data_IF_488947479559
#
_entry.id   IF_488947479559
#
_cell.length_a   1.000
_cell.length_b   1.000
_cell.length_c   1.000
_cell.angle_alpha   90.00
_cell.angle_beta   90.00
_cell.angle_gamma   90.00
#
_symmetry.space_group_name_H-M   'P 1'
#
loop_
_entity.id
_entity.type
_entity.pdbx_description
1 polymer ?
#
# COMPACT_ATOMS: atom_id res chain seq x y z
N UNK A 1 -5.77 24.20 -2.73
CA UNK A 1 -4.97 24.12 -1.60
C UNK A 1 -4.69 23.19 -1.72
N UNK A 2 -3.04 22.90 -0.89
CA UNK A 2 -2.37 21.78 -0.88
C UNK A 2 -2.87 20.84 0.01
N UNK A 3 -2.46 19.44 -0.54
CA UNK A 3 -3.42 17.79 0.16
C UNK A 3 -2.27 17.57 0.98
N UNK A 4 -2.47 17.78 2.46
CA UNK A 4 -1.61 17.93 3.97
C UNK A 4 -2.13 15.91 4.23
N UNK A 5 -0.88 15.43 4.37
CA UNK A 5 -1.29 14.02 4.77
C UNK A 5 -0.41 14.04 6.16
N UNK A 6 -0.34 13.85 7.37
CA UNK A 6 0.29 13.29 8.36
C UNK A 6 1.02 11.75 8.45
N UNK A 7 2.24 11.98 9.13
CA UNK A 7 3.06 10.26 9.07
C UNK A 7 3.10 10.62 10.52
N UNK A 8 3.15 10.06 11.46
CA UNK A 8 3.43 9.30 13.00
C UNK A 8 4.28 8.37 12.93
N UNK A 9 5.33 9.20 13.63
CA UNK A 9 6.62 8.22 14.07
C UNK A 9 7.02 8.67 15.32
N UNK A 10 7.63 7.56 15.74
CA UNK A 10 8.87 7.32 16.90
C UNK A 10 9.77 8.65 16.20
N UNK A 11 10.81 8.59 17.31
CA UNK A 11 12.06 9.81 17.39
C UNK A 11 12.85 9.42 16.74
N UNK A 12 13.31 7.95 16.07
CA UNK A 12 13.89 7.83 15.56
C UNK A 12 13.73 7.16 14.12
N UNK A 13 12.36 6.88 13.85
CA UNK A 13 11.38 7.13 12.15
C UNK A 13 11.97 8.23 11.78
N UNK A 14 11.24 9.67 12.43
CA UNK A 14 10.96 11.01 12.46
C UNK A 14 12.79 11.10 12.07
N UNK A 15 13.94 10.95 12.59
CA UNK A 15 15.26 11.70 12.06
C UNK A 15 15.99 11.04 11.37
N UNK A 16 15.36 9.77 10.82
CA UNK A 16 15.73 9.05 9.27
C UNK A 16 14.78 9.71 8.38
N UNK A 17 13.39 9.72 8.46
CA UNK A 17 12.25 10.22 7.39
C UNK A 17 13.45 11.97 6.88
N UNK A 18 13.87 12.55 8.08
CA UNK A 18 13.68 14.20 7.56
C UNK A 18 15.40 14.07 7.72
N UNK A 19 16.74 13.32 8.44
CA UNK A 19 17.72 13.44 7.90
C UNK A 19 18.30 12.81 6.74
N UNK A 20 17.13 11.75 5.66
CA UNK A 20 17.50 11.23 4.49
C UNK A 20 16.40 11.48 3.55
N UNK A 21 15.68 12.81 3.61
CA UNK A 21 14.75 13.24 3.44
C UNK A 21 13.92 11.88 2.61
N UNK A 22 13.57 11.06 3.07
CA UNK A 22 12.91 10.22 2.35
C UNK A 22 11.20 9.64 3.38
N UNK A 23 11.01 8.87 2.28
CA UNK A 23 9.28 8.26 2.87
C UNK A 23 9.35 6.76 2.60
N UNK A 24 9.20 6.20 3.87
CA UNK A 24 9.52 4.43 3.81
C UNK A 24 8.12 4.23 3.28
N UNK A 25 8.04 2.90 2.47
CA UNK A 25 7.02 1.80 2.11
C UNK A 25 7.77 0.92 3.19
N UNK A 26 6.77 0.24 3.03
CA UNK A 26 6.85 -1.38 4.12
C UNK A 26 5.70 -2.28 3.02
N UNK A 27 6.35 -3.26 3.16
CA UNK A 27 5.84 -4.65 2.69
C UNK A 27 4.37 -5.14 3.10
N UNK A 28 3.32 -5.09 2.10
CA UNK A 28 1.62 -5.54 2.79
C UNK A 28 2.20 -6.47 3.86
N UNK A 29 2.91 -7.51 3.27
CA UNK A 29 2.68 -8.65 4.03
C UNK A 29 3.06 -8.43 6.08
N UNK A 30 4.07 -7.40 5.79
CA UNK A 30 4.34 -6.81 7.06
C UNK A 30 3.81 -5.72 7.91
N UNK A 31 2.62 -5.51 7.57
CA UNK A 31 1.26 -4.63 8.46
C UNK A 31 1.38 -5.03 9.74
N UNK A 32 0.99 -4.47 10.66
CA UNK A 32 0.50 -5.16 12.30
C UNK A 32 -0.62 -5.50 12.00
N UNK A 33 -1.72 -5.19 11.50
CA UNK A 33 -2.56 -6.18 11.55
C UNK A 33 -2.84 -7.14 10.30
N UNK A 34 -2.78 -8.03 10.99
CA UNK A 34 -2.55 -9.82 10.43
C UNK A 34 -4.08 -9.37 8.75
N UNK A 35 -5.12 -9.21 9.26
CA UNK A 35 -5.96 -9.31 8.75
C UNK A 35 -6.06 -8.21 7.50
N UNK A 36 -4.93 -7.00 7.64
CA UNK A 36 -5.06 -5.77 6.79
C UNK A 36 -4.23 -5.96 5.58
N UNK A 37 -4.86 -5.81 4.27
CA UNK A 37 -4.74 -6.28 2.76
C UNK A 37 -4.87 -7.66 2.47
N UNK A 38 -5.52 -8.73 3.85
CA UNK A 38 -5.68 -10.02 3.52
C UNK A 38 -6.18 -10.50 2.15
N UNK A 39 -5.98 -11.54 1.30
CA UNK A 39 -6.71 -12.27 0.06
C UNK A 39 -8.15 -13.11 1.13
N UNK A 40 -8.42 -12.98 1.91
CA UNK A 40 -9.52 -13.74 2.41
C UNK A 40 -10.25 -12.79 2.59
N UNK A 41 -10.21 -11.47 2.65
CA UNK A 41 -11.10 -10.15 2.18
C UNK A 41 -12.11 -10.46 0.98
N UNK A 42 -11.61 -11.14 0.11
CA UNK A 42 -12.12 -11.51 -1.01
C UNK A 42 -12.84 -13.07 -0.94
N UNK A 43 -14.05 -13.01 -1.19
CA UNK A 43 -14.49 -15.02 -1.68
C UNK A 43 -14.42 -15.07 -2.99
N UNK A 44 -12.90 -16.29 -3.11
CA UNK A 44 -12.87 -17.20 -4.60
C UNK A 44 -14.06 -18.68 -4.34
N UNK A 45 -14.78 -18.52 -3.57
CA UNK A 45 -15.50 -20.17 -3.31
C UNK A 45 -16.85 -20.33 -4.66
N UNK A 46 -17.59 -19.27 -5.40
CA UNK A 46 -18.03 -19.47 -6.19
C UNK A 46 -17.50 -19.22 -7.90
N UNK A 47 -16.51 -20.48 -7.99
CA UNK A 47 -16.18 -20.51 -9.23
C UNK A 47 -17.03 -20.91 -10.37
N UNK A 48 -17.58 -20.19 -11.46
CA UNK A 48 -18.48 -20.12 -12.69
C UNK A 48 -18.21 -21.44 -13.23
N UNK A 49 -19.13 -22.06 -13.57
CA UNK A 49 -19.32 -23.30 -14.28
C UNK A 49 -18.27 -23.33 -15.89
N UNK A 50 -18.20 -22.23 -16.72
CA UNK A 50 -17.30 -21.87 -17.43
C UNK A 50 -15.89 -21.91 -17.10
N UNK A 51 -15.69 -21.67 -15.99
CA UNK A 51 -14.11 -22.25 -15.74
C UNK A 51 -14.40 -23.90 -14.84
N UNK A 52 -14.92 -24.62 -14.62
CA UNK A 52 -15.06 -25.60 -14.67
C UNK A 52 -15.51 -26.59 -15.55
N UNK A 53 -15.15 -26.24 -16.86
CA UNK A 53 -15.55 -26.81 -17.87
C UNK A 53 -13.68 -27.70 -18.42
N UNK A 54 -14.31 -29.02 -17.87
CA UNK A 54 -13.14 -30.05 -18.39
C UNK A 54 -12.47 -30.73 -16.60
N UNK A 55 -11.54 -31.42 -16.25
CA UNK A 55 -10.62 -32.12 -15.47
C UNK A 55 -10.18 -31.08 -14.10
N UNK A 56 -10.62 -30.25 -14.47
CA UNK A 56 -9.82 -29.63 -13.14
C UNK A 56 -10.79 -29.16 -12.29
N UNK A 57 -10.52 -29.56 -10.83
CA UNK A 57 -11.01 -29.51 -9.81
C UNK A 57 -11.33 -27.94 -9.30
N UNK A 58 -12.69 -28.09 -8.96
CA UNK A 58 -13.06 -26.26 -8.29
C UNK A 58 -12.08 -26.14 -7.06
N UNK A 59 -11.67 -26.88 -6.72
CA UNK A 59 -10.85 -26.45 -5.47
C UNK A 59 -9.19 -25.97 -6.24
N UNK A 60 -8.67 -26.15 -6.98
CA UNK A 60 -7.46 -25.79 -7.77
C UNK A 60 -7.74 -24.56 -7.80
N UNK A 61 -9.34 -23.87 -8.76
CA UNK A 61 -9.29 -22.51 -9.15
C UNK A 61 -9.49 -21.49 -7.83
N UNK A 62 -9.89 -22.26 -6.63
CA UNK A 62 -10.09 -21.42 -5.67
C UNK A 62 -8.54 -21.04 -4.86
N UNK A 63 -7.57 -22.31 -5.27
CA UNK A 63 -6.72 -22.09 -4.59
C UNK A 63 -5.35 -21.06 -5.06
N UNK A 64 -5.43 -21.17 -6.62
CA UNK A 64 -5.06 -20.83 -7.71
C UNK A 64 -4.83 -18.70 -7.25
N UNK A 65 -6.49 -19.18 -7.38
CA UNK A 65 -6.56 -16.92 -7.31
C UNK A 65 -6.64 -16.78 -5.78
N UNK A 66 -6.31 -17.56 -4.38
CA UNK A 66 -6.18 -17.31 -3.27
C UNK A 66 -4.69 -17.25 -3.25
N UNK A 67 -3.79 -17.77 -3.87
CA UNK A 67 -2.57 -17.70 -4.11
C UNK A 67 -1.88 -16.19 -4.98
N UNK A 68 -2.79 -16.04 -6.19
CA UNK A 68 -2.44 -14.74 -6.88
C UNK A 68 -3.15 -13.80 -6.42
N UNK A 69 -3.79 -13.58 -5.06
CA UNK A 69 -3.57 -12.46 -4.06
C UNK A 69 -2.97 -12.54 -2.78
N UNK A 70 -2.52 -13.33 -2.46
CA UNK A 70 -1.19 -13.43 -2.11
C UNK A 70 -0.30 -13.12 -2.12
N UNK A 71 0.34 -13.51 -3.61
CA UNK A 71 1.34 -12.82 -4.56
C UNK A 71 1.51 -11.74 -4.31
N UNK A 72 0.25 -11.09 -4.57
CA UNK A 72 0.10 -9.94 -4.95
C UNK A 72 0.06 -8.88 -3.58
N UNK A 73 -0.47 -9.33 -2.59
CA UNK A 73 -0.02 -8.68 -1.34
C UNK A 73 1.98 -8.96 -1.24
N UNK A 74 1.94 -9.48 -1.05
CA UNK A 74 3.75 -9.94 -1.24
C UNK A 74 4.61 -9.22 -2.07
N UNK A 75 3.72 -9.01 -2.66
CA UNK A 75 4.39 -8.02 -4.39
C UNK A 75 4.08 -6.40 -4.21
N UNK A 76 3.42 -6.05 -2.64
CA UNK A 76 3.14 -4.72 -2.85
C UNK A 76 4.09 -4.22 -1.46
N UNK A 77 3.96 -2.82 -1.88
CA UNK A 77 4.61 -1.91 -0.32
C UNK A 77 3.61 -1.17 -0.23
N UNK A 78 3.39 0.03 0.66
CA UNK A 78 2.75 1.04 0.91
C UNK A 78 3.03 1.91 2.11
N UNK A 79 3.00 3.00 2.16
CA UNK A 79 2.86 4.01 3.10
C UNK A 79 1.94 4.33 3.78
N UNK A 80 1.31 4.26 4.83
CA UNK A 80 0.30 4.70 5.68
C UNK A 80 0.40 6.48 6.23
N UNK A 81 -0.45 6.93 5.56
CA UNK A 81 -0.64 8.06 5.97
C UNK A 81 -1.99 8.78 6.78
N UNK A 82 -1.93 9.70 7.19
CA UNK A 82 -3.58 9.96 8.12
C UNK A 82 -3.92 10.97 7.90
N UNK A 83 -5.23 11.57 7.17
CA UNK A 83 -6.01 12.99 7.29
C UNK A 83 -5.75 13.99 8.29
N UNK A 84 -5.36 13.31 9.81
CA UNK A 84 -5.74 14.21 10.85
C UNK A 84 -3.89 14.07 11.89
N UNK A 85 -3.89 14.95 12.92
CA UNK A 85 -2.60 15.50 13.06
C UNK A 85 -2.50 15.02 15.34
N UNK A 86 -3.82 15.10 15.25
CA UNK A 86 -4.52 15.18 16.89
C UNK A 86 -4.72 14.05 17.30
N UNK A 87 -5.47 13.10 16.70
CA UNK A 87 -5.48 11.80 17.23
C UNK A 87 -4.80 11.11 18.25
N UNK A 88 -5.00 11.36 19.63
CA UNK A 88 -4.30 10.94 21.29
C UNK A 88 -4.18 9.63 20.77
N UNK A 89 -4.84 8.60 20.06
CA UNK A 89 -4.75 6.83 19.71
C UNK A 89 -3.71 6.82 18.50
N UNK A 90 -3.48 7.82 17.71
CA UNK A 90 -2.59 7.44 16.74
C UNK A 90 -1.29 8.35 17.84
N UNK A 91 -0.91 9.54 18.45
CA UNK A 91 0.04 10.19 19.45
C UNK A 91 0.42 8.19 20.00
N UNK A 92 -0.59 7.73 20.59
CA UNK A 92 -0.32 6.64 21.56
C UNK A 92 0.42 5.71 20.80
N UNK A 93 0.25 5.28 19.56
CA UNK A 93 0.21 3.45 19.05
C UNK A 93 1.18 4.37 18.04
N UNK A 94 1.33 5.31 17.76
CA UNK A 94 2.81 5.38 16.10
C UNK A 94 3.70 6.20 16.58
N UNK A 95 3.74 7.22 17.94
CA UNK A 95 4.31 8.02 18.23
C UNK A 95 5.26 7.27 19.78
N UNK A 96 5.45 6.17 19.98
CA UNK A 96 6.07 5.64 21.25
C UNK A 96 5.60 6.99 22.62
N UNK A 97 4.13 6.22 22.63
CA UNK A 97 3.31 6.92 23.53
C UNK A 97 3.39 8.30 23.86
N UNK A 98 3.03 8.96 23.14
CA UNK A 98 2.91 10.46 22.47
C UNK A 98 4.41 11.03 22.45
N UNK A 99 5.50 10.11 22.67
CA UNK A 99 6.84 11.11 22.61
C UNK A 99 7.69 11.06 21.16
N UNK A 100 6.92 10.76 20.24
CA UNK A 100 7.11 10.99 19.21
C UNK A 100 6.97 12.01 18.14
N UNK A 101 6.85 12.20 16.97
CA UNK A 101 6.91 13.34 16.17
C UNK A 101 5.62 12.97 14.99
N UNK A 102 4.63 14.26 14.79
CA UNK A 102 3.97 14.11 13.53
C UNK A 102 4.13 14.81 12.53
N UNK A 103 4.46 14.57 11.08
CA UNK A 103 5.11 15.45 10.07
C UNK A 103 3.80 15.20 8.96
N UNK A 104 3.87 16.28 8.92
CA UNK A 104 2.64 16.84 7.77
C UNK A 104 3.48 17.06 6.35
N UNK A 105 3.17 16.53 5.20
CA UNK A 105 3.43 16.10 3.85
C UNK A 105 2.32 16.66 3.03
N UNK A 106 3.16 17.39 1.87
CA UNK A 106 2.15 18.09 0.93
C UNK A 106 2.13 16.70 -0.05
N UNK A 107 1.09 15.82 -0.39
CA UNK A 107 1.05 15.16 -1.44
C UNK A 107 1.23 15.01 -2.92
N UNK A 108 0.71 16.31 -3.32
CA UNK A 108 1.12 16.36 -4.78
C UNK A 108 2.43 16.93 -5.08
N UNK A 109 3.45 17.74 -3.96
CA UNK A 109 4.93 18.03 -4.43
C UNK A 109 5.47 16.30 -3.96
N UNK A 110 4.69 15.52 -2.97
CA UNK A 110 5.76 13.89 -3.01
C UNK A 110 5.15 13.46 -3.71
N UNK A 111 4.27 13.17 -4.77
CA UNK A 111 4.08 12.75 -5.93
C UNK A 111 5.08 13.24 -6.81
N UNK A 112 4.95 14.68 -7.06
CA UNK A 112 6.15 15.23 -7.83
C UNK A 112 7.29 14.48 -7.62
N UNK A 113 7.78 14.24 -6.42
CA UNK A 113 9.51 13.85 -6.26
C UNK A 113 9.29 12.39 -6.87
N UNK A 114 8.32 11.90 -7.61
CA UNK A 114 8.95 10.50 -7.82
C UNK A 114 9.51 10.83 -9.51
N UNK A 115 10.30 9.83 -9.12
CA UNK A 115 11.71 10.09 -10.62
C UNK A 115 10.56 9.53 -11.77
N UNK A 116 10.40 10.09 -13.17
CA UNK A 116 10.08 9.20 -14.01
C UNK A 116 10.94 8.75 -14.10
N UNK A 117 10.42 6.98 -14.37
CA UNK A 117 10.94 5.69 -14.63
C UNK A 117 10.98 5.74 -16.31
N UNK A 118 11.56 5.41 -16.91
CA UNK A 118 11.83 5.38 -18.31
C UNK A 118 10.62 5.68 -19.13
N UNK A 119 10.15 6.85 -19.26
CA UNK A 119 9.29 7.44 -20.65
C UNK A 119 8.23 7.07 -20.58
N UNK A 120 7.59 6.19 -19.67
CA UNK A 120 6.14 5.68 -20.06
C UNK A 120 5.72 4.46 -18.45
N UNK A 121 6.51 4.43 -17.65
CA UNK A 121 6.51 3.84 -16.81
C UNK A 121 6.83 4.18 -15.18
N UNK A 122 5.61 5.14 -14.57
CA UNK A 122 6.15 5.47 -13.87
C UNK A 122 5.43 4.30 -12.61
N UNK A 123 6.26 4.18 -11.64
CA UNK A 123 6.12 4.15 -10.39
C UNK A 123 5.49 4.99 -9.23
N UNK A 124 4.79 5.59 -10.04
CA UNK A 124 3.34 6.87 -9.07
C UNK A 124 2.66 6.19 -8.26
N UNK A 125 2.80 6.48 -6.86
CA UNK A 125 1.94 5.56 -6.03
C UNK A 125 0.51 6.27 -6.02
N UNK A 126 -0.43 4.18 -5.91
CA UNK A 126 -1.85 4.63 -6.26
C UNK A 126 -1.97 5.61 -4.46
N UNK A 127 -2.89 6.59 -4.74
CA UNK A 127 -3.08 7.30 -3.57
C UNK A 127 -4.93 6.42 -3.17
N UNK A 128 -4.88 6.33 -2.01
CA UNK A 128 -5.78 5.40 -1.60
C UNK A 128 -6.59 5.71 -0.56
N UNK A 129 -7.91 6.07 0.05
CA UNK A 129 -8.49 6.20 0.87
C UNK A 129 -9.18 5.17 1.59
N UNK A 130 -8.58 4.69 2.78
CA UNK A 130 -8.99 3.48 3.58
C UNK A 130 -10.75 3.54 3.66
N UNK A 131 -11.47 2.66 3.63
CA UNK A 131 -12.86 2.29 3.98
C UNK A 131 -12.82 1.42 4.75
N UNK A 132 -13.65 2.13 5.79
CA UNK A 132 -13.38 1.09 7.79
C UNK A 132 -15.35 0.22 6.98
N UNK A 133 -15.11 -0.33 7.79
CA UNK A 133 -16.73 -1.60 7.91
C UNK A 133 -17.11 -2.07 9.13
N UNK A 134 -18.02 -1.93 9.50
CA UNK A 134 -18.28 -2.35 10.83
C UNK A 134 -18.54 -3.72 10.52
N UNK A 135 -19.10 -4.66 9.75
CA UNK A 135 -18.62 -6.11 9.45
C UNK A 135 -18.12 -6.12 7.92
N UNK A 136 -16.74 -6.40 7.82
CA UNK A 136 -15.91 -6.46 6.70
C UNK A 136 -16.76 -7.54 5.66
N UNK A 137 -17.31 -7.05 4.46
CA UNK A 137 -18.12 -7.71 3.64
C UNK A 137 -16.72 -8.81 2.80
N UNK A 138 -17.01 -10.02 1.97
CA UNK A 138 -16.35 -10.22 1.55
C UNK A 138 -16.84 -10.78 0.16
N UNK A 139 -16.90 -9.83 -0.88
CA UNK A 139 -16.78 -9.56 -1.86
C UNK A 139 -16.90 -10.71 -2.96
N UNK A 140 -17.66 -11.54 -3.41
CA UNK A 140 -17.37 -13.37 -4.76
C UNK A 140 -16.38 -12.17 -5.59
N UNK A 141 -15.34 -13.13 -5.86
CA UNK A 141 -14.41 -12.59 -7.09
C UNK A 141 -15.15 -12.77 -8.05
N UNK A 142 -16.03 -13.52 -8.84
CA UNK A 142 -16.80 -13.55 -9.71
C UNK A 142 -17.89 -13.17 -9.96
N UNK A 143 -18.86 -12.63 -9.16
CA UNK A 143 -19.67 -12.08 -9.42
C UNK A 143 -19.87 -10.09 -9.05
N UNK A 144 -18.72 -9.98 -8.01
CA UNK A 144 -19.01 -8.70 -7.98
C UNK A 144 -18.18 -7.69 -8.90
N UNK A 145 -19.27 -6.42 -8.93
CA UNK A 145 -19.01 -5.08 -9.66
C UNK A 145 -17.61 -4.44 -9.05
N UNK A 146 -17.39 -4.36 -8.00
CA UNK A 146 -16.26 -3.85 -7.56
C UNK A 146 -15.03 -4.16 -7.91
N UNK A 147 -14.07 -3.11 -7.90
CA UNK A 147 -12.53 -3.36 -8.17
C UNK A 147 -11.96 -4.49 -7.00
N UNK A 148 -11.91 -5.50 -7.22
CA UNK A 148 -11.19 -6.05 -6.26
C UNK A 148 -9.80 -5.69 -5.43
N UNK A 149 -9.19 -5.64 -6.75
CA UNK A 149 -7.41 -4.83 -6.34
C UNK A 149 -7.86 -3.41 -5.08
N UNK A 150 -8.58 -2.58 -5.50
CA UNK A 150 -9.25 -1.61 -5.00
C UNK A 150 -9.43 -1.47 -3.17
N UNK A 151 -10.50 -2.74 -3.25
CA UNK A 151 -10.96 -3.42 -2.13
C UNK A 151 -10.32 -3.91 -1.32
N UNK A 152 -9.23 -4.88 -1.63
CA UNK A 152 -8.20 -5.69 -0.81
C UNK A 152 -7.00 -4.51 -0.18
N UNK A 153 -7.22 -3.20 -0.93
CA UNK A 153 -6.16 -2.10 -0.49
C UNK A 153 -6.72 -1.32 0.55
N UNK A 154 -7.70 -1.09 0.18
CA UNK A 154 -8.49 0.09 0.71
C UNK A 154 -9.78 -0.57 2.17
N UNK A 155 -10.09 -1.81 2.15
CA UNK A 155 -11.02 -2.11 3.19
C UNK A 155 -9.84 -2.37 4.71
N UNK A 156 -10.95 -1.65 5.88
CA UNK A 156 -10.42 -2.23 7.46
C UNK A 156 -11.73 -2.06 8.32
N UNK A 157 -11.46 -2.82 9.30
CA UNK A 157 -12.39 -3.10 10.33
C UNK A 157 -12.49 -1.69 11.04
N UNK A 158 -13.54 -1.47 11.13
CA UNK A 158 -14.58 0.11 11.82
C UNK A 158 -13.25 0.35 13.20
N UNK A 159 -12.69 -0.04 13.70
CA UNK A 159 -11.99 -0.27 15.59
C UNK A 159 -10.85 0.44 14.84
N UNK A 160 -10.11 0.32 13.62
CA UNK A 160 -9.11 1.86 13.19
C UNK A 160 -9.49 2.73 12.37
N UNK A 161 -11.01 3.06 12.57
CA UNK A 161 -11.49 4.32 11.94
C UNK A 161 -10.34 5.27 12.30
N UNK A 162 -9.82 5.87 13.81
CA UNK A 162 -9.51 7.23 14.04
C UNK A 162 -8.02 7.01 13.21
N UNK A 163 -7.59 6.17 12.85
CA UNK A 163 -6.43 6.63 12.19
C UNK A 163 -6.68 7.73 10.56
N UNK A 164 -8.49 7.68 10.21
CA UNK A 164 -8.25 8.39 8.65
C UNK A 164 -7.48 8.31 7.60
N UNK A 165 -6.99 6.73 7.40
CA UNK A 165 -5.39 6.36 7.00
C UNK A 165 -5.69 6.89 5.44
N UNK A 166 -4.97 6.97 4.67
CA UNK A 166 -4.67 7.49 3.59
C UNK A 166 -3.30 6.66 2.99
N UNK A 167 -3.55 5.53 1.94
CA UNK A 167 -2.43 5.06 1.93
C UNK A 167 -1.53 5.56 0.31
N UNK A 168 -0.30 5.42 0.53
CA UNK A 168 0.61 5.02 -0.98
C UNK A 168 0.68 3.91 -1.18
N UNK A 169 0.30 3.62 -2.74
CA UNK A 169 0.27 2.16 -2.77
C UNK A 169 1.32 1.66 -3.82
N UNK A 170 2.43 0.82 -4.03
CA UNK A 170 3.30 0.74 -4.67
C UNK A 170 3.30 -0.79 -5.33
N UNK A 171 2.46 -1.38 -5.92
CA UNK A 171 2.35 -2.71 -6.78
C UNK A 171 3.53 -2.94 -7.32
N UNK A 172 4.27 -4.11 -7.10
CA UNK A 172 5.63 -4.67 -7.64
C UNK A 172 5.07 -4.40 -9.77
N UNK A 173 5.99 -4.32 -10.48
CA UNK A 173 5.64 -3.85 -12.14
C UNK A 173 5.18 -5.72 -12.24
N UNK A 174 4.20 -5.76 -12.86
CA UNK A 174 3.93 -7.29 -13.89
C UNK A 174 5.00 -7.53 -14.64
N UNK A 175 5.65 -8.99 -14.83
CA UNK A 175 5.73 -9.31 -15.74
C UNK A 175 5.67 -9.05 -17.45
N UNK A 176 4.21 -8.64 -17.35
CA UNK A 176 3.23 -8.28 -18.91
C UNK A 176 3.43 -6.33 -19.03
N UNK A 177 4.35 -5.67 -17.51
CA UNK A 177 4.70 -4.77 -17.96
C UNK A 177 6.31 -5.19 -18.15
N UNK A 178 6.92 -6.00 -18.68
CA UNK A 178 8.26 -6.09 -18.36
C UNK A 178 8.63 -6.94 -19.97
N UNK A 179 7.98 -5.92 -20.82
CA UNK A 179 8.30 -5.73 -22.27
C UNK A 179 9.92 -4.71 -22.36
N UNK A 180 10.19 -4.95 -20.77
CA UNK A 180 11.43 -4.20 -20.86
C UNK A 180 12.55 -4.40 -21.79
N UNK A 181 13.22 -4.20 -22.18
CA UNK A 181 14.78 -4.53 -22.51
C UNK A 181 15.69 -5.24 -21.40
N UNK A 182 16.24 -5.91 -21.59
CA UNK A 182 17.32 -6.17 -20.45
C UNK A 182 17.89 -5.29 -19.80
N UNK A 183 18.24 -4.14 -20.39
CA UNK A 183 19.13 -3.11 -20.10
C UNK A 183 17.81 -2.22 -18.88
N UNK A 184 16.54 -2.00 -18.76
CA UNK A 184 15.57 -1.15 -18.06
C UNK A 184 15.60 -2.56 -17.28
N UNK A 185 15.02 -3.26 -17.44
CA UNK A 185 15.24 -4.53 -16.18
C UNK A 185 16.07 -4.34 -15.12
N UNK A 186 17.58 -4.32 -15.67
CA UNK A 186 18.09 -4.14 -14.66
C UNK A 186 18.45 -2.56 -13.95
N UNK A 187 18.45 -1.33 -14.69
CA UNK A 187 17.89 -0.71 -14.18
C UNK A 187 16.94 -0.34 -12.70
N UNK A 188 15.41 -1.01 -13.49
CA UNK A 188 15.09 -1.44 -12.04
C UNK A 188 14.67 -1.78 -10.82
N UNK A 189 15.72 -2.73 -11.22
CA UNK A 189 16.68 -3.78 -9.99
C UNK A 189 17.16 -2.61 -8.80
N UNK A 190 18.51 -2.40 -10.18
CA UNK A 190 19.20 -1.65 -9.09
C UNK A 190 18.55 0.15 -8.51
N UNK A 191 17.27 0.52 -8.83
CA UNK A 191 16.85 1.34 -7.87
C UNK A 191 15.83 0.84 -7.17
N UNK A 192 15.05 -0.50 -6.73
CA UNK A 192 14.34 -1.12 -5.96
C UNK A 192 14.62 -2.61 -6.51
N UNK A 193 14.99 -3.00 -4.91
CA UNK A 193 15.31 -4.38 -4.87
C UNK A 193 13.46 -4.91 -4.40
N UNK A 194 13.24 -5.52 -4.93
CA UNK A 194 11.86 -6.01 -4.86
C UNK A 194 11.92 -7.50 -3.86
N UNK A 195 12.91 -7.78 -3.34
CA UNK A 195 13.33 -8.83 -2.37
C UNK A 195 13.15 -7.88 -0.57
N UNK A 196 13.49 -6.29 -0.94
CA UNK A 196 13.35 -6.01 0.36
C UNK A 196 11.83 -5.83 0.82
N UNK A 197 11.63 -5.69 2.47
CA UNK A 197 10.31 -5.54 3.26
C UNK A 197 10.23 -3.98 2.97
N UNK A 198 11.19 -3.23 2.63
CA UNK A 198 11.25 -1.51 3.13
C UNK A 198 12.18 -1.20 1.86
N UNK A 199 11.25 -0.05 1.34
CA UNK A 199 11.81 0.76 0.10
C UNK A 199 11.85 1.92 1.27
N UNK A 200 12.53 3.27 0.22
CA UNK A 200 12.34 4.44 0.93
C UNK A 200 12.63 5.51 -0.76
N UNK A 201 11.34 5.94 -0.56
CA UNK A 201 11.42 7.64 -1.92
C UNK A 201 11.83 8.41 -1.55
N UNK A 202 12.89 9.10 -2.22
CA UNK A 202 13.32 10.37 -1.79
C UNK A 202 12.83 11.41 -2.03
N UNK A 203 12.22 11.96 -0.93
CA UNK A 203 11.71 13.42 -1.12
C UNK A 203 12.58 15.05 -1.22
N UNK A 204 12.17 15.62 -1.67
CA UNK A 204 12.29 17.44 -2.16
C UNK A 204 11.78 17.68 -0.42
N UNK A 205 12.40 18.52 -0.47
CA UNK A 205 12.67 19.49 1.07
C UNK A 205 11.31 20.27 0.91
N UNK A 206 10.53 20.83 0.28
CA UNK A 206 9.11 21.70 -0.16
C UNK A 206 7.99 20.03 -0.01
N UNK A 207 8.60 19.37 0.23
CA UNK A 207 7.06 18.31 0.62
C UNK A 207 6.66 18.43 2.58
N UNK A 208 7.73 18.68 2.76
CA UNK A 208 7.16 18.90 4.32
C UNK A 208 6.97 20.28 4.92
N UNK A 209 5.92 20.19 5.03
CA UNK A 209 4.85 21.46 5.25
C UNK A 209 5.00 21.70 6.40
N UNK A 210 4.83 20.47 8.05
CA UNK A 210 4.81 21.12 9.59
C UNK A 210 5.42 19.61 9.85
N UNK A 211 5.77 20.32 11.08
CA UNK A 211 6.18 19.34 12.20
C UNK A 211 5.29 19.54 13.41
N UNK A 212 5.11 18.51 13.97
CA UNK A 212 4.34 18.29 15.56
C UNK A 212 5.14 17.36 16.34
#
# INVERSE_FOLDING_TARGET
MPRILYKYLDIVGAKCMIGNQNLQFTNASQLNDPFDCHPKLIDYSNVPNTKLQGWIPKEWWIEKEENNALNLRNDTWLCSLSKINDSLLMWSHYCYNHKGICIGLDIDKVLESVPPMFGTIYLEPLVLEVQYQDIIERPNAYHTTKDLFSYQWRTKAKEWEYEQEVRLVIPKPSPIYAAFTPQQAKLTKEIWDWREIRHYMLLKGECFESIY
#
